data_IF_527895262968
#
_entry.id   IF_527895262968
#
_cell.length_a   1.000
_cell.length_b   1.000
_cell.length_c   1.000
_cell.angle_alpha   90.00
_cell.angle_beta   90.00
_cell.angle_gamma   90.00
#
_symmetry.space_group_name_H-M   'P 1'
#
loop_
_entity.id
_entity.type
_entity.pdbx_description
1 polymer ?
#
# COMPACT_ATOMS: atom_id res chain seq x y z
N UNK A 1 -39.34 90.90 -1.82
CA UNK A 1 -38.99 90.04 -0.76
C UNK A 1 -40.43 89.92 -0.17
N UNK A 2 -41.23 89.60 -0.53
CA UNK A 2 -42.62 89.50 0.30
C UNK A 2 -43.14 88.52 0.58
N UNK A 3 -42.60 87.35 1.24
CA UNK A 3 -43.20 86.47 1.61
C UNK A 3 -42.29 85.06 1.16
N UNK A 4 -40.98 85.86 1.54
CA UNK A 4 -39.79 84.47 2.12
C UNK A 4 -38.79 84.84 3.09
N UNK A 5 -39.10 83.48 4.05
CA UNK A 5 -38.48 83.96 4.85
C UNK A 5 -37.19 82.97 5.15
N UNK A 6 -36.08 83.44 5.77
CA UNK A 6 -35.01 82.67 6.15
C UNK A 6 -35.18 81.75 7.08
N UNK A 7 -35.01 80.54 6.96
CA UNK A 7 -35.23 79.59 7.99
C UNK A 7 -34.09 79.20 9.07
N UNK A 8 -32.75 79.43 7.91
CA UNK A 8 -31.53 78.52 8.78
C UNK A 8 -30.35 79.23 7.87
N UNK A 9 -29.59 79.36 8.37
CA UNK A 9 -27.97 80.24 8.25
C UNK A 9 -26.83 79.33 9.09
N UNK A 10 -26.19 78.60 8.36
CA UNK A 10 -25.11 78.08 9.09
C UNK A 10 -23.81 78.63 8.48
N UNK A 11 -22.55 78.88 9.18
CA UNK A 11 -21.30 79.53 9.06
C UNK A 11 -20.76 78.56 9.11
N UNK A 12 -19.51 78.46 8.58
CA UNK A 12 -17.89 77.96 8.74
C UNK A 12 -17.29 78.41 8.19
N UNK A 13 -15.92 79.09 8.64
CA UNK A 13 -15.32 80.24 8.63
C UNK A 13 -15.48 81.20 7.75
N UNK A 14 -15.16 81.31 6.39
CA UNK A 14 -15.72 82.41 5.47
C UNK A 14 -16.76 82.10 4.37
N UNK A 15 -17.62 81.02 4.95
CA UNK A 15 -18.24 80.64 3.91
C UNK A 15 -20.17 80.63 5.04
N UNK A 16 -20.64 81.47 4.20
CA UNK A 16 -22.36 81.23 4.78
C UNK A 16 -23.44 80.33 4.05
N UNK A 17 -24.38 79.34 4.49
CA UNK A 17 -25.01 78.70 3.72
C UNK A 17 -26.48 79.14 4.27
N UNK A 18 -27.05 80.02 3.49
CA UNK A 18 -28.53 80.65 3.78
C UNK A 18 -29.58 79.46 2.98
N UNK A 19 -30.38 79.38 3.87
CA UNK A 19 -31.79 78.94 3.07
C UNK A 19 -32.84 79.68 2.95
N UNK A 20 -34.00 79.74 2.23
CA UNK A 20 -34.97 80.54 1.67
C UNK A 20 -36.44 79.46 1.86
N UNK A 21 -37.18 79.71 2.21
CA UNK A 21 -38.87 79.13 2.59
C UNK A 21 -39.69 79.88 1.62
N UNK A 22 -40.21 79.11 1.02
CA UNK A 22 -40.33 78.39 0.55
C UNK A 22 -39.75 77.46 -0.67
N UNK A 23 -39.03 76.27 -0.14
CA UNK A 23 -38.29 76.19 -1.05
C UNK A 23 -39.71 75.61 -2.68
N UNK A 24 -38.82 75.67 -3.53
CA UNK A 24 -39.75 75.75 -4.62
C UNK A 24 -39.83 73.64 -4.32
N UNK A 25 -40.77 73.36 -5.04
CA UNK A 25 -41.34 72.50 -5.26
C UNK A 25 -40.53 71.28 -5.31
N UNK A 26 -40.33 71.26 -6.15
CA UNK A 26 -39.30 70.04 -7.10
C UNK A 26 -38.26 69.84 -6.05
N UNK A 27 -37.34 71.54 -5.25
CA UNK A 27 -35.84 70.99 -4.29
C UNK A 27 -36.62 70.41 -3.61
N UNK A 28 -37.74 69.92 -2.35
CA UNK A 28 -38.39 69.52 -1.74
C UNK A 28 -38.13 68.31 -1.98
N UNK A 29 -39.21 67.68 -3.58
CA UNK A 29 -39.40 66.63 -4.18
C UNK A 29 -37.78 65.80 -4.51
N UNK A 30 -36.97 66.18 -5.16
CA UNK A 30 -35.59 66.12 -5.19
C UNK A 30 -34.70 65.27 -3.85
N UNK A 31 -35.11 66.41 -2.64
CA UNK A 31 -34.77 66.01 -1.30
C UNK A 31 -34.99 64.75 -0.86
N UNK A 32 -36.51 64.74 -1.20
CA UNK A 32 -37.28 63.86 -0.24
C UNK A 32 -37.13 62.49 -1.04
N UNK A 33 -36.68 62.61 -2.18
CA UNK A 33 -36.21 61.23 -3.36
C UNK A 33 -34.91 60.78 -2.76
N UNK A 34 -33.93 61.77 -2.85
CA UNK A 34 -32.31 61.51 -2.77
C UNK A 34 -32.81 60.87 -1.10
N UNK A 35 -33.00 61.27 -0.05
CA UNK A 35 -33.40 60.40 0.87
C UNK A 35 -33.84 59.43 1.30
N UNK A 36 -35.10 59.27 0.27
CA UNK A 36 -35.45 57.47 0.38
C UNK A 36 -34.40 56.73 -0.75
N UNK A 37 -33.96 57.57 -1.14
CA UNK A 37 -33.09 56.27 -2.16
C UNK A 37 -31.54 56.01 -1.62
N UNK A 38 -31.04 56.95 -0.48
CA UNK A 38 -29.80 56.94 0.65
C UNK A 38 -30.51 55.79 1.43
N UNK A 39 -31.70 55.83 2.13
CA UNK A 39 -32.31 54.43 2.85
C UNK A 39 -32.49 53.43 2.25
N UNK A 40 -32.72 53.01 1.01
CA UNK A 40 -32.41 52.21 0.40
C UNK A 40 -31.44 51.40 0.31
N UNK A 41 -30.44 51.90 -0.24
CA UNK A 41 -28.75 51.72 -0.09
C UNK A 41 -28.39 51.38 1.04
N UNK A 42 -28.57 52.27 2.03
CA UNK A 42 -28.32 51.39 3.52
C UNK A 42 -29.17 50.16 3.73
N UNK A 43 -29.80 49.80 3.69
CA UNK A 43 -31.08 48.90 4.08
C UNK A 43 -30.16 47.29 2.95
N UNK A 44 -29.94 47.78 1.64
CA UNK A 44 -29.58 46.77 0.60
C UNK A 44 -27.79 46.63 1.67
N UNK A 45 -26.91 47.89 1.57
CA UNK A 45 -25.95 47.34 2.24
C UNK A 45 -25.78 46.41 3.88
N UNK A 46 -26.59 47.49 4.53
CA UNK A 46 -26.89 46.15 6.07
C UNK A 46 -26.98 44.47 5.50
N UNK A 47 -27.92 44.57 4.63
CA UNK A 47 -28.41 42.91 4.20
C UNK A 47 -27.06 42.09 3.65
N UNK A 48 -26.67 42.84 2.65
CA UNK A 48 -25.29 42.27 2.22
C UNK A 48 -23.80 42.12 3.56
N UNK A 49 -24.02 43.60 4.07
CA UNK A 49 -22.81 42.75 5.35
C UNK A 49 -22.99 41.65 5.87
N UNK A 50 -24.96 41.25 6.05
CA UNK A 50 -25.59 40.14 7.27
C UNK A 50 -24.65 38.77 6.20
N UNK A 51 -25.36 39.18 5.16
CA UNK A 51 -24.95 37.98 4.10
C UNK A 51 -23.53 37.32 4.16
N UNK A 52 -22.34 38.26 3.92
CA UNK A 52 -21.16 38.66 3.75
C UNK A 52 -20.45 37.46 5.14
N UNK A 53 -21.05 38.46 6.49
CA UNK A 53 -20.97 37.71 7.71
C UNK A 53 -21.25 36.26 7.96
N UNK A 54 -22.15 36.05 7.30
CA UNK A 54 -22.91 34.37 7.59
C UNK A 54 -22.03 33.72 6.26
N UNK A 55 -21.89 34.07 5.53
CA UNK A 55 -20.60 33.14 4.35
C UNK A 55 -19.72 32.89 4.94
N UNK A 56 -18.97 33.86 5.66
CA UNK A 56 -17.73 33.98 6.54
C UNK A 56 -17.60 32.75 6.84
N UNK A 57 -19.09 32.80 8.20
CA UNK A 57 -19.00 31.56 9.27
C UNK A 57 -19.39 30.11 8.84
N UNK A 58 -20.20 30.30 7.79
CA UNK A 58 -19.87 28.58 6.82
C UNK A 58 -18.66 28.55 6.44
N UNK A 59 -18.02 29.75 5.41
CA UNK A 59 -16.82 29.05 4.68
C UNK A 59 -15.83 28.84 6.24
N UNK A 60 -15.39 29.30 7.20
CA UNK A 60 -14.82 29.18 8.52
C UNK A 60 -15.04 27.44 9.20
N UNK A 61 -16.39 27.48 9.31
CA UNK A 61 -17.44 26.05 9.66
C UNK A 61 -16.76 25.06 8.65
N UNK A 62 -16.44 25.05 7.20
CA UNK A 62 -16.30 24.15 6.26
C UNK A 62 -15.03 23.76 6.14
N UNK A 63 -13.97 24.97 6.73
CA UNK A 63 -12.45 25.15 6.91
C UNK A 63 -12.44 23.69 8.46
N UNK A 64 -13.09 23.93 9.30
CA UNK A 64 -12.45 23.51 10.11
C UNK A 64 -13.09 22.10 10.26
N UNK A 65 -14.08 21.48 9.48
CA UNK A 65 -14.86 20.75 9.17
C UNK A 65 -13.65 19.66 8.02
N UNK A 66 -13.28 19.97 7.32
CA UNK A 66 -12.21 19.60 6.44
C UNK A 66 -11.14 19.49 6.96
N UNK A 67 -10.54 19.98 7.72
CA UNK A 67 -9.64 19.59 8.58
C UNK A 67 -9.42 18.83 9.12
N UNK A 68 -10.64 18.45 10.08
CA UNK A 68 -11.40 17.59 10.85
C UNK A 68 -10.76 16.35 10.55
N UNK A 69 -11.83 15.83 9.02
CA UNK A 69 -11.60 14.74 8.07
C UNK A 69 -10.39 15.09 7.61
N UNK A 70 -9.06 15.37 7.17
CA UNK A 70 -8.29 15.34 6.80
C UNK A 70 -6.95 14.55 8.01
N UNK A 71 -6.99 15.31 9.60
CA UNK A 71 -6.11 14.55 10.40
C UNK A 71 -7.25 13.08 10.72
N UNK A 72 -8.30 12.46 10.08
CA UNK A 72 -9.08 11.37 10.20
C UNK A 72 -8.34 10.62 9.03
N UNK A 73 -8.41 10.73 8.00
CA UNK A 73 -7.48 10.14 6.70
C UNK A 73 -6.54 10.43 6.82
N UNK A 74 -5.41 11.02 7.48
CA UNK A 74 -4.08 10.77 7.96
C UNK A 74 -4.14 9.71 8.78
N UNK A 75 -4.65 9.48 9.96
CA UNK A 75 -4.23 8.46 11.11
C UNK A 75 -4.84 6.88 10.43
N UNK A 76 -5.76 6.89 9.69
CA UNK A 76 -6.25 6.22 8.44
C UNK A 76 -5.35 5.41 8.07
N UNK A 77 -4.88 6.56 7.15
CA UNK A 77 -3.51 5.79 6.52
C UNK A 77 -2.14 5.38 7.33
N UNK A 78 -2.00 6.14 8.44
CA UNK A 78 -0.79 5.27 9.30
C UNK A 78 -0.67 4.20 10.12
N UNK A 79 -2.68 4.09 10.37
CA UNK A 79 -3.00 2.61 10.95
C UNK A 79 -2.93 1.52 9.54
N UNK A 80 -3.06 1.70 8.00
CA UNK A 80 -2.89 0.69 7.35
C UNK A 80 -1.47 0.58 6.99
N UNK A 81 -0.44 1.58 7.04
CA UNK A 81 0.79 1.42 6.47
C UNK A 81 1.49 0.51 7.84
N UNK A 82 1.03 0.44 9.57
CA UNK A 82 1.35 -0.54 10.14
C UNK A 82 0.65 -1.65 10.10
N UNK A 83 -0.40 -1.81 10.29
CA UNK A 83 -0.77 -3.08 9.85
C UNK A 83 -0.72 -4.02 8.96
N UNK A 84 -0.15 -3.25 7.47
CA UNK A 84 0.61 -4.04 6.81
C UNK A 84 1.79 -4.31 6.84
N UNK A 85 2.87 -3.35 7.54
CA UNK A 85 4.05 -3.38 8.14
C UNK A 85 4.05 -5.10 9.13
N UNK A 86 3.38 -4.93 9.67
CA UNK A 86 2.55 -6.18 10.97
C UNK A 86 3.01 -7.52 10.41
N UNK A 87 1.71 -7.58 9.51
CA UNK A 87 1.45 -8.62 8.31
C UNK A 87 2.51 -9.42 7.63
N UNK A 88 3.19 -8.35 7.31
CA UNK A 88 4.79 -8.63 6.71
C UNK A 88 5.88 -9.32 7.09
N UNK A 89 5.63 -8.77 8.39
CA UNK A 89 6.56 -9.70 9.36
C UNK A 89 6.05 -10.80 9.91
N UNK A 90 5.04 -10.94 10.12
CA UNK A 90 4.09 -12.05 10.02
C UNK A 90 4.49 -13.05 9.09
N UNK A 91 4.49 -13.13 8.14
CA UNK A 91 4.26 -13.74 6.42
C UNK A 91 6.10 -13.62 6.82
N UNK A 92 6.96 -12.98 7.04
CA UNK A 92 8.44 -13.67 7.02
C UNK A 92 8.70 -14.38 8.02
N UNK A 93 8.23 -14.61 9.05
CA UNK A 93 8.23 -15.43 10.49
C UNK A 93 7.81 -16.63 10.01
N UNK A 94 6.55 -16.52 9.61
CA UNK A 94 5.94 -18.21 8.75
C UNK A 94 6.67 -18.88 7.93
N UNK A 95 7.14 -18.19 7.05
CA UNK A 95 8.09 -19.03 5.85
C UNK A 95 9.35 -19.09 6.43
N UNK A 96 10.02 -18.34 7.62
CA UNK A 96 11.34 -18.91 8.15
C UNK A 96 11.09 -19.96 8.98
N UNK A 97 9.72 -20.30 9.78
CA UNK A 97 9.14 -21.48 10.34
C UNK A 97 9.31 -22.62 9.65
N UNK A 98 8.66 -22.32 8.22
CA UNK A 98 8.11 -23.42 7.62
C UNK A 98 9.56 -24.15 7.12
N UNK A 99 10.40 -23.30 6.48
CA UNK A 99 11.90 -23.03 6.07
C UNK A 99 12.55 -24.02 6.81
N UNK A 100 12.55 -23.59 8.39
CA UNK A 100 13.16 -24.58 9.38
C UNK A 100 12.91 -26.06 9.68
N UNK A 101 11.03 -25.77 9.61
CA UNK A 101 10.49 -26.96 9.39
C UNK A 101 11.00 -28.20 8.17
N UNK A 102 11.13 -27.85 7.02
CA UNK A 102 11.54 -28.62 6.29
C UNK A 102 12.85 -28.86 5.92
N UNK A 103 13.68 -27.98 6.65
CA UNK A 103 15.12 -28.38 7.09
C UNK A 103 15.45 -29.20 7.81
N UNK A 104 14.47 -29.52 9.09
CA UNK A 104 14.79 -31.09 9.89
C UNK A 104 13.92 -31.90 9.27
N UNK A 105 13.63 -31.93 8.02
CA UNK A 105 12.75 -32.82 7.85
C UNK A 105 13.57 -33.51 7.13
N UNK A 106 14.23 -32.50 5.83
CA UNK A 106 15.48 -33.19 4.96
C UNK A 106 16.68 -34.11 5.64
N UNK A 107 17.39 -33.13 7.07
CA UNK A 107 17.85 -33.97 7.78
C UNK A 107 17.91 -35.36 8.69
N UNK A 108 16.64 -35.73 8.60
CA UNK A 108 15.86 -36.92 9.03
C UNK A 108 15.59 -37.98 7.44
N UNK A 109 15.62 -37.79 6.49
CA UNK A 109 15.56 -38.21 5.09
C UNK A 109 16.91 -38.82 4.65
N UNK A 110 18.11 -39.47 4.97
CA UNK A 110 19.18 -40.10 4.37
C UNK A 110 18.78 -40.48 3.16
N UNK A 111 19.29 -40.07 2.22
CA UNK A 111 19.35 -40.74 0.93
C UNK A 111 20.73 -41.79 1.17
N UNK A 112 20.55 -43.26 1.13
CA UNK A 112 21.27 -43.86 0.55
C UNK A 112 21.42 -44.33 -0.95
N UNK A 113 22.40 -44.53 -1.52
CA UNK A 113 22.24 -45.35 -2.98
C UNK A 113 22.90 -46.45 -2.99
N UNK A 114 22.32 -47.83 -3.93
CA UNK A 114 22.99 -48.80 -3.54
C UNK A 114 23.03 -49.29 -5.28
N UNK A 115 24.39 -49.65 -5.93
CA UNK A 115 24.48 -50.67 -6.51
C UNK A 115 24.62 -51.89 -6.61
N UNK A 116 24.48 -52.98 -7.59
CA UNK A 116 24.01 -53.85 -7.58
C UNK A 116 25.72 -54.75 -7.74
N UNK A 117 26.05 -55.70 -7.29
CA UNK A 117 27.56 -56.06 -7.84
C UNK A 117 27.65 -56.82 -8.70
N UNK A 118 28.82 -56.83 -9.30
CA UNK A 118 28.69 -57.40 -10.33
C UNK A 118 28.48 -59.00 -10.68
N UNK A 119 27.69 -59.54 -11.41
CA UNK A 119 27.09 -60.87 -11.66
C UNK A 119 26.45 -61.52 -10.35
N UNK A 120 25.83 -60.43 -9.31
CA UNK A 120 24.66 -60.64 -8.21
C UNK A 120 23.35 -60.76 -9.13
N UNK A 121 22.96 -61.39 -7.87
CA UNK A 121 21.07 -61.91 -8.17
C UNK A 121 20.42 -60.76 -8.40
N UNK A 122 20.92 -59.80 -7.10
CA UNK A 122 19.73 -58.23 -6.11
C UNK A 122 18.79 -58.94 -5.62
N UNK A 123 18.66 -60.25 -5.20
CA UNK A 123 17.76 -61.12 -4.45
C UNK A 123 17.65 -61.05 -3.23
N UNK A 124 19.03 -60.60 -2.71
CA UNK A 124 19.41 -60.52 -1.20
C UNK A 124 20.56 -59.23 -0.99
N UNK A 125 20.17 -59.19 0.64
CA UNK A 125 21.11 -57.69 0.58
C UNK A 125 22.73 -57.79 0.62
N UNK A 126 23.29 -58.83 0.34
CA UNK A 126 24.53 -58.77 -0.02
C UNK A 126 24.72 -58.60 -0.95
N UNK A 127 23.95 -58.79 -2.57
CA UNK A 127 24.32 -58.21 -3.57
C UNK A 127 24.33 -56.72 -3.44
N UNK A 128 23.77 -56.17 -2.90
CA UNK A 128 23.49 -54.43 -3.14
C UNK A 128 25.07 -53.60 -1.96
N UNK A 129 25.55 -53.34 -2.69
CA UNK A 129 26.60 -52.21 -2.06
C UNK A 129 26.49 -50.78 -2.28
N UNK A 130 26.40 -49.91 -0.84
CA UNK A 130 26.14 -48.75 -0.70
C UNK A 130 27.09 -47.76 -1.38
N UNK A 131 26.80 -47.00 -2.62
CA UNK A 131 27.63 -46.22 -3.29
C UNK A 131 27.53 -44.70 -2.91
N UNK A 132 26.38 -44.28 -2.68
CA UNK A 132 26.34 -42.87 -1.82
C UNK A 132 25.76 -43.41 -0.88
N UNK A 133 26.07 -42.16 0.29
CA UNK A 133 25.50 -42.07 2.11
C UNK A 133 25.81 -40.93 2.21
N UNK A 134 24.03 -40.25 1.83
CA UNK A 134 24.02 -38.68 2.18
C UNK A 134 22.75 -38.59 3.45
N UNK A 135 23.42 -37.68 4.14
CA UNK A 135 22.68 -37.62 5.82
C UNK A 135 21.85 -35.97 5.48
N UNK A 136 22.48 -35.30 4.32
CA UNK A 136 21.83 -33.88 4.65
C UNK A 136 20.67 -33.79 3.81
N UNK A 137 20.12 -34.77 3.31
CA UNK A 137 19.01 -34.58 2.15
C UNK A 137 19.12 -33.48 1.27
N UNK A 138 18.75 -33.82 -0.44
CA UNK A 138 19.03 -33.37 -0.99
C UNK A 138 17.90 -32.22 -1.58
N UNK A 139 18.00 -31.42 -2.22
CA UNK A 139 16.50 -30.72 -2.54
C UNK A 139 16.37 -31.14 -3.74
N UNK A 140 17.15 -31.47 -4.46
CA UNK A 140 16.97 -32.27 -6.07
C UNK A 140 18.04 -33.76 -6.13
N UNK A 141 17.51 -34.16 -6.83
CA UNK A 141 18.36 -35.00 -6.85
C UNK A 141 18.19 -35.53 -8.34
N UNK A 142 18.87 -35.54 -9.41
CA UNK A 142 18.87 -35.79 -10.63
C UNK A 142 20.15 -36.85 -11.33
N UNK A 143 19.42 -37.84 -12.30
CA UNK A 143 20.66 -38.67 -13.17
C UNK A 143 20.90 -37.98 -14.30
N UNK A 144 22.29 -37.46 -14.66
CA UNK A 144 22.47 -36.77 -15.82
C UNK A 144 22.07 -37.58 -16.77
N UNK A 145 21.63 -36.97 -18.40
CA UNK A 145 21.51 -37.94 -19.28
C UNK A 145 22.85 -38.43 -19.36
N UNK A 146 22.10 -39.89 -20.11
CA UNK A 146 23.41 -41.31 -20.36
C UNK A 146 24.07 -40.34 -21.68
N UNK A 147 25.53 -39.95 -21.43
CA UNK A 147 26.29 -39.01 -22.45
C UNK A 147 26.64 -40.62 -23.76
N UNK A 148 26.26 -40.12 -24.92
CA UNK A 148 26.64 -41.56 -25.61
C UNK A 148 28.38 -41.46 -25.84
N UNK A 149 28.99 -40.81 -25.70
CA UNK A 149 30.61 -40.58 -25.45
C UNK A 149 31.07 -41.00 -24.06
N UNK A 150 30.21 -40.95 -23.29
CA UNK A 150 31.08 -41.27 -21.79
C UNK A 150 30.13 -42.46 -20.40
N UNK A 151 31.24 -43.00 -20.30
CA UNK A 151 29.89 -44.45 -19.94
C UNK A 151 29.37 -44.38 -18.80
N UNK A 152 29.59 -43.91 -17.95
CA UNK A 152 29.18 -43.50 -16.58
C UNK A 152 28.14 -42.48 -16.47
N UNK A 153 26.89 -42.64 -16.36
CA UNK A 153 25.84 -41.56 -16.09
C UNK A 153 26.53 -40.90 -14.43
N UNK A 154 26.07 -39.25 -14.44
CA UNK A 154 26.66 -38.90 -13.06
C UNK A 154 25.25 -38.34 -12.57
N UNK A 155 25.52 -38.48 -10.50
CA UNK A 155 24.08 -38.00 -10.03
C UNK A 155 24.59 -36.94 -9.41
N UNK A 156 23.69 -35.65 -10.20
CA UNK A 156 23.46 -34.51 -9.69
C UNK A 156 22.69 -34.25 -8.27
N UNK A 157 23.63 -33.72 -7.38
CA UNK A 157 22.75 -33.33 -6.10
C UNK A 157 22.48 -31.74 -5.79
N UNK A 158 21.41 -31.44 -6.04
CA UNK A 158 21.93 -29.62 -6.27
C UNK A 158 21.08 -29.58 -4.31
N UNK A 159 22.10 -28.04 -3.59
CA UNK A 159 21.93 -27.78 -2.56
C UNK A 159 22.49 -26.44 -2.30
N UNK A 160 21.23 -25.22 -2.33
CA UNK A 160 21.35 -24.16 -1.85
C UNK A 160 22.17 -23.50 -3.39
N UNK A 161 21.22 -23.62 -4.50
CA UNK A 161 22.34 -23.45 -5.86
C UNK A 161 23.39 -23.78 -5.90
N UNK A 162 24.19 -24.87 -5.13
CA UNK A 162 25.43 -25.54 -5.66
C UNK A 162 24.84 -26.51 -6.37
N UNK A 163 26.13 -27.54 -7.03
CA UNK A 163 25.52 -28.75 -7.65
C UNK A 163 27.07 -29.39 -7.37
N UNK A 164 26.56 -30.48 -6.93
CA UNK A 164 27.73 -32.14 -6.49
C UNK A 164 27.45 -33.09 -7.58
N UNK A 165 28.25 -33.48 -8.33
CA UNK A 165 28.25 -34.27 -9.18
C UNK A 165 29.10 -35.56 -8.25
N UNK A 166 28.57 -36.83 -8.56
CA UNK A 166 29.04 -38.14 -8.43
C UNK A 166 29.02 -39.03 -9.55
N UNK A 167 30.09 -39.39 -10.04
CA UNK A 167 30.20 -40.97 -10.72
C UNK A 167 29.63 -42.10 -10.51
N UNK A 168 28.05 -42.28 -11.47
CA UNK A 168 27.54 -43.37 -10.87
C UNK A 168 28.66 -44.25 -11.48
N UNK A 169 28.93 -45.22 -10.88
CA UNK A 169 29.24 -46.62 -11.48
C UNK A 169 28.29 -47.94 -10.97
N UNK A 170 27.09 -47.67 -12.13
CA UNK A 170 26.15 -48.24 -12.13
C UNK A 170 25.96 -49.37 -13.18
N UNK A 171 25.61 -50.35 -13.41
CA UNK A 171 25.01 -51.47 -14.50
C UNK A 171 24.79 -50.57 -15.55
N UNK A 172 24.77 -50.23 -17.08
CA UNK A 172 24.66 -49.91 -18.44
C UNK A 172 23.13 -48.74 -18.41
N UNK A 173 22.45 -49.22 -17.93
CA UNK A 173 21.15 -48.45 -17.63
C UNK A 173 20.16 -48.06 -16.73
N UNK A 174 20.56 -46.82 -16.09
CA UNK A 174 19.84 -46.49 -14.97
C UNK A 174 18.29 -45.55 -15.62
N UNK A 175 18.48 -45.32 -16.58
CA UNK A 175 17.94 -44.41 -17.91
C UNK A 175 16.30 -45.36 -17.98
N UNK A 176 15.89 -46.11 -17.38
CA UNK A 176 14.70 -46.99 -17.58
C UNK A 176 13.51 -46.51 -15.73
N UNK A 177 14.46 -45.95 -15.13
CA UNK A 177 13.78 -45.69 -13.66
C UNK A 177 13.34 -44.44 -13.83
N UNK A 178 12.65 -43.52 -15.07
CA UNK A 178 12.24 -42.57 -14.92
C UNK A 178 12.64 -41.44 -13.84
N UNK A 179 11.60 -40.46 -13.50
CA UNK A 179 12.19 -39.71 -11.80
C UNK A 179 12.23 -40.45 -11.05
N UNK A 180 13.19 -40.32 -10.28
CA UNK A 180 13.77 -40.87 -9.11
C UNK A 180 12.87 -39.62 -8.22
N UNK A 181 12.26 -40.85 -7.27
CA UNK A 181 10.91 -40.40 -6.37
C UNK A 181 12.11 -39.10 -5.71
N UNK A 182 11.45 -37.85 -5.53
CA UNK A 182 11.90 -36.62 -4.99
C UNK A 182 10.99 -36.50 -3.65
N UNK A 183 11.95 -36.37 -2.82
CA UNK A 183 10.90 -36.10 -1.67
C UNK A 183 9.90 -35.69 -1.27
N UNK A 184 8.81 -36.63 -0.77
CA UNK A 184 7.55 -36.44 -0.84
C UNK A 184 7.13 -35.06 0.56
N UNK A 185 6.42 -34.05 0.08
CA UNK A 185 6.03 -32.85 0.97
C UNK A 185 5.22 -33.06 2.27
N UNK A 186 5.34 -34.86 2.17
CA UNK A 186 4.72 -35.21 3.30
C UNK A 186 5.50 -36.61 3.55
N UNK A 187 6.63 -36.86 4.60
CA UNK A 187 6.63 -38.37 5.17
C UNK A 187 5.26 -38.78 5.51
N UNK A 188 5.03 -40.23 5.28
CA UNK A 188 4.16 -41.23 5.54
C UNK A 188 3.76 -40.88 7.07
N UNK A 189 2.02 -40.94 7.61
CA UNK A 189 2.10 -40.62 8.74
C UNK A 189 2.49 -41.76 9.83
N UNK A 190 3.36 -42.71 9.54
CA UNK A 190 3.94 -44.06 10.26
C UNK A 190 5.30 -43.73 10.76
N UNK A 191 6.41 -42.32 9.98
CA UNK A 191 7.27 -42.16 10.00
C UNK A 191 7.51 -41.03 11.24
#
# INVERSE_FOLDING_TARGET
>A
MEGHYCNCAVGKDRYFVISFWPYEEEAIRTIWEGVKVLREAKKSQRMLEKENKSLKAQVSQLQRRLSEQQLIADNERDLRIEAYKQAERLRRMQQRQEWQRNERLRYRDPIHIYALEDNASGTCAKDWKLIVDYHKGAHNIQLSPADPHNATQELEITENDSIYLFDLIAPRNLSSLGLLPVVPSKLCEKF
#
